data_IF_657805521034
#
_entry.id   IF_657805521034
#
_cell.length_a   1.000
_cell.length_b   1.000
_cell.length_c   1.000
_cell.angle_alpha   90.00
_cell.angle_beta   90.00
_cell.angle_gamma   90.00
#
_symmetry.space_group_name_H-M   'P 1'
#
loop_
_entity.id
_entity.type
_entity.pdbx_description
1 polymer ?
#
# COMPACT_ATOMS: atom_id res chain seq x y z
N UNK A 1 58.12 7.70 64.99
CA UNK A 1 56.34 7.61 65.30
C UNK A 1 55.97 7.59 63.89
N UNK A 2 55.06 7.15 63.28
CA UNK A 2 53.82 7.08 62.33
C UNK A 2 54.47 6.96 61.32
N UNK A 3 53.90 5.94 60.35
CA UNK A 3 53.11 5.32 58.61
C UNK A 3 51.99 6.42 58.54
N UNK A 4 51.69 5.78 57.20
CA UNK A 4 51.05 5.59 56.37
C UNK A 4 51.09 6.37 54.92
N UNK A 5 51.84 5.65 53.57
CA UNK A 5 50.90 5.34 52.68
C UNK A 5 49.58 5.50 51.87
N UNK A 6 50.00 5.74 50.48
CA UNK A 6 49.20 5.65 49.56
C UNK A 6 47.76 5.44 49.78
N UNK A 7 46.56 5.99 49.34
CA UNK A 7 45.85 5.13 48.21
C UNK A 7 44.94 6.57 47.01
N UNK A 8 44.42 5.79 46.13
CA UNK A 8 44.17 6.47 44.82
C UNK A 8 42.71 7.02 44.91
N UNK A 9 42.20 8.11 43.94
CA UNK A 9 41.23 8.06 43.01
C UNK A 9 39.48 8.22 43.26
N UNK A 10 39.05 9.33 43.50
CA UNK A 10 37.50 9.17 42.56
C UNK A 10 37.18 10.73 42.37
N UNK A 11 37.01 11.38 41.52
CA UNK A 11 36.86 12.97 41.92
C UNK A 11 35.52 13.03 40.73
N UNK A 12 34.48 13.37 41.33
CA UNK A 12 32.94 12.46 40.42
C UNK A 12 33.05 14.72 40.54
N UNK A 13 32.87 14.57 38.80
CA UNK A 13 32.48 15.47 37.92
C UNK A 13 31.09 15.53 38.11
N UNK A 14 30.20 16.49 38.87
CA UNK A 14 29.10 17.18 38.84
C UNK A 14 28.57 17.90 37.39
N UNK A 15 27.95 17.02 36.40
CA UNK A 15 27.38 17.58 35.46
C UNK A 15 26.05 18.47 35.49
N UNK A 16 26.68 19.76 35.58
CA UNK A 16 25.35 21.10 35.62
C UNK A 16 24.23 20.83 34.96
N UNK A 17 22.83 20.46 35.33
CA UNK A 17 21.58 20.33 34.62
C UNK A 17 21.50 21.24 33.80
N UNK A 18 21.38 22.08 32.89
CA UNK A 18 20.77 23.15 32.26
C UNK A 18 19.93 22.86 31.76
N UNK A 19 18.59 23.22 31.86
CA UNK A 19 17.43 23.04 31.57
C UNK A 19 17.21 23.58 30.26
N UNK A 20 17.48 22.65 29.17
CA UNK A 20 16.70 23.35 27.81
C UNK A 20 15.52 23.13 27.97
N UNK A 21 14.63 24.70 27.66
CA UNK A 21 13.46 24.72 27.32
C UNK A 21 12.93 24.21 25.95
N UNK A 22 13.04 23.15 25.24
CA UNK A 22 12.47 23.13 24.18
C UNK A 22 10.93 23.71 24.01
N UNK A 23 11.33 24.55 23.15
CA UNK A 23 9.96 25.80 22.61
C UNK A 23 9.44 24.64 21.98
N UNK A 24 8.25 24.25 22.13
CA UNK A 24 7.40 23.60 20.90
C UNK A 24 6.92 24.30 19.77
N UNK A 25 8.35 23.78 19.20
CA UNK A 25 7.86 24.56 17.27
C UNK A 25 6.24 23.86 17.11
N UNK A 26 5.96 24.47 17.35
CA UNK A 26 3.78 24.19 16.93
C UNK A 26 3.98 23.93 15.54
N UNK A 27 4.66 22.77 14.50
CA UNK A 27 4.44 22.15 13.34
C UNK A 27 3.23 22.50 13.46
N UNK A 28 2.47 23.51 12.73
CA UNK A 28 1.16 23.16 11.74
C UNK A 28 1.56 22.78 10.49
N UNK A 29 0.88 21.60 10.80
CA UNK A 29 1.19 20.67 10.04
C UNK A 29 0.77 21.19 8.56
N UNK A 30 1.44 21.02 7.02
CA UNK A 30 0.80 22.39 6.72
C UNK A 30 -0.71 21.71 5.84
N UNK A 31 -1.27 22.19 5.97
CA UNK A 31 -2.70 21.91 5.83
C UNK A 31 -3.16 20.97 4.63
N UNK A 32 -3.09 19.85 5.19
CA UNK A 32 -3.09 19.03 3.75
C UNK A 32 -4.78 18.93 3.71
N UNK A 33 -5.31 19.53 2.68
CA UNK A 33 -6.81 20.07 2.27
C UNK A 33 -7.21 18.13 2.57
N UNK A 34 -8.33 18.31 3.25
CA UNK A 34 -9.23 17.25 3.35
C UNK A 34 -9.46 16.50 2.18
N UNK A 35 -9.25 15.13 2.11
CA UNK A 35 -9.58 14.05 0.86
C UNK A 35 -10.88 14.28 0.66
N UNK A 36 -11.37 14.72 -0.81
CA UNK A 36 -13.10 15.00 -0.86
C UNK A 36 -13.64 13.49 -0.79
N UNK A 37 -12.23 12.53 -0.72
CA UNK A 37 -13.04 11.32 -1.03
C UNK A 37 -13.33 10.53 0.33
N UNK A 38 -15.00 9.99 0.03
CA UNK A 38 -15.30 9.35 1.73
C UNK A 38 -14.53 8.30 1.84
N UNK A 39 -14.93 8.00 3.24
CA UNK A 39 -14.37 6.38 3.63
C UNK A 39 -15.14 5.10 2.76
N UNK A 40 -16.64 5.24 2.58
CA UNK A 40 -17.55 4.80 1.57
C UNK A 40 -16.80 4.42 0.53
N UNK A 41 -16.37 5.47 0.02
CA UNK A 41 -15.37 5.31 -1.47
C UNK A 41 -14.70 4.64 -1.61
N UNK A 42 -13.78 4.57 -0.76
CA UNK A 42 -12.48 4.08 -0.24
C UNK A 42 -12.72 2.67 -0.15
N UNK A 43 -13.29 2.01 0.74
CA UNK A 43 -13.93 0.89 0.87
C UNK A 43 -14.81 -0.16 -0.39
N UNK A 44 -15.48 1.20 -1.06
CA UNK A 44 -15.65 0.38 -2.27
C UNK A 44 -14.29 -0.16 -3.47
N UNK A 45 -13.49 0.83 -3.24
CA UNK A 45 -12.58 0.45 -4.46
C UNK A 45 -11.38 -0.80 -3.97
N UNK A 46 -11.00 -0.63 -2.12
CA UNK A 46 -10.48 -1.73 -1.69
C UNK A 46 -11.16 -2.76 -2.44
N UNK A 47 -12.61 -3.32 -2.26
CA UNK A 47 -13.42 -4.51 -2.40
C UNK A 47 -12.93 -4.82 -4.06
N UNK A 48 -12.94 -3.93 -4.91
CA UNK A 48 -13.29 -3.81 -6.18
C UNK A 48 -11.19 -4.63 -6.37
N UNK A 49 -10.26 -3.66 -5.49
CA UNK A 49 -9.26 -4.63 -5.55
C UNK A 49 -9.17 -5.52 -5.46
N UNK A 50 -9.58 -6.63 -4.51
CA UNK A 50 -10.06 -7.68 -4.05
C UNK A 50 -10.56 -8.67 -5.09
N UNK A 51 -11.73 -8.36 -5.88
CA UNK A 51 -12.65 -8.05 -7.27
C UNK A 51 -11.44 -8.55 -8.49
N UNK A 52 -10.59 -7.66 -8.82
CA UNK A 52 -9.53 -7.89 -9.61
C UNK A 52 -8.87 -9.23 -9.78
N UNK A 53 -8.29 -9.93 -8.47
CA UNK A 53 -8.31 -10.89 -8.72
C UNK A 53 -9.15 -12.02 -9.06
N UNK A 54 -10.47 -12.26 -9.35
CA UNK A 54 -11.14 -12.73 -9.73
C UNK A 54 -10.92 -12.65 -11.33
N UNK A 55 -11.05 -11.63 -11.72
CA UNK A 55 -11.09 -11.36 -13.28
C UNK A 55 -9.80 -12.03 -13.88
N UNK A 56 -8.93 -11.41 -13.00
CA UNK A 56 -7.46 -11.15 -13.36
C UNK A 56 -6.48 -12.80 -13.18
N UNK A 57 -7.09 -13.56 -12.49
CA UNK A 57 -6.69 -14.95 -12.25
C UNK A 57 -7.66 -16.12 -12.43
N UNK A 58 -7.12 -17.23 -12.40
CA UNK A 58 -8.00 -18.37 -12.88
C UNK A 58 -8.58 -18.95 -11.58
N UNK A 59 -8.58 -18.35 -10.47
CA UNK A 59 -9.28 -18.66 -8.91
C UNK A 59 -9.67 -17.79 -8.20
N UNK A 60 -10.64 -17.78 -7.70
CA UNK A 60 -10.94 -16.58 -6.85
C UNK A 60 -10.20 -16.48 -5.36
N UNK A 61 -9.22 -17.56 -5.59
CA UNK A 61 -8.07 -17.13 -4.18
C UNK A 61 -6.65 -17.80 -4.44
N UNK A 62 -6.16 -16.87 -5.62
CA UNK A 62 -4.68 -17.32 -5.98
C UNK A 62 -4.00 -17.34 -4.94
N UNK A 63 -2.92 -17.85 -5.17
CA UNK A 63 -1.40 -17.90 -3.90
C UNK A 63 -0.99 -16.07 -4.10
N UNK A 64 -0.60 -15.73 -3.68
CA UNK A 64 -0.45 -14.12 -3.52
C UNK A 64 -1.22 -12.96 -4.24
N UNK A 65 -2.28 -13.43 -3.00
CA UNK A 65 -3.26 -12.93 -3.41
C UNK A 65 -3.86 -10.86 -3.66
N UNK A 66 -2.98 -10.28 -4.05
CA UNK A 66 -2.85 -8.89 -3.64
C UNK A 66 -3.08 -8.47 -5.65
N UNK A 67 -3.93 -7.74 -5.29
CA UNK A 67 -5.05 -6.86 -5.63
C UNK A 67 -4.70 -5.22 -6.12
N UNK A 68 -5.07 -4.80 -7.08
CA UNK A 68 -5.25 -3.19 -7.36
C UNK A 68 -5.83 -3.09 -8.08
N UNK A 69 -6.69 -1.48 -7.91
CA UNK A 69 -7.64 -0.88 -9.04
C UNK A 69 -7.09 0.59 -8.95
N UNK A 70 -7.39 1.32 -10.30
CA UNK A 70 -6.80 2.47 -10.50
C UNK A 70 -7.71 3.39 -10.85
N UNK A 71 -8.03 4.14 -9.90
CA UNK A 71 -9.14 5.03 -10.41
C UNK A 71 -9.22 6.49 -10.45
N UNK A 72 -9.91 7.32 -10.90
CA UNK A 72 -10.54 8.87 -11.87
C UNK A 72 -11.81 9.15 -10.85
N UNK A 73 -11.48 9.74 -9.55
CA UNK A 73 -12.28 10.51 -9.15
C UNK A 73 -13.13 11.87 -9.62
N UNK A 74 -12.16 12.31 -10.25
CA UNK A 74 -12.78 13.48 -11.15
C UNK A 74 -13.94 13.39 -12.29
N UNK A 75 -14.32 11.67 -12.53
CA UNK A 75 -14.88 11.07 -13.60
C UNK A 75 -16.01 10.65 -12.56
N UNK A 76 -17.04 10.69 -12.66
CA UNK A 76 -18.54 9.97 -11.78
C UNK A 76 -19.89 9.77 -12.91
N UNK A 77 -19.36 8.50 -13.62
CA UNK A 77 -20.60 8.12 -14.50
C UNK A 77 -21.56 7.81 -13.31
N UNK A 78 -22.78 7.99 -14.37
CA UNK A 78 -23.86 7.40 -13.61
C UNK A 78 -24.28 5.93 -12.94
N UNK A 79 -23.25 4.88 -13.47
CA UNK A 79 -23.65 3.71 -12.85
C UNK A 79 -22.04 3.58 -12.00
N UNK A 80 -21.56 4.77 -11.62
CA UNK A 80 -20.49 4.43 -10.82
C UNK A 80 -20.40 5.97 -10.18
N UNK A 81 -20.87 6.30 -9.09
CA UNK A 81 -21.03 7.42 -8.50
C UNK A 81 -19.71 7.91 -7.46
N UNK A 82 -18.49 6.59 -7.30
CA UNK A 82 -17.65 5.98 -6.30
C UNK A 82 -16.40 7.01 -7.27
N UNK A 83 -16.33 7.11 -9.06
CA UNK A 83 -15.50 7.11 -9.46
C UNK A 83 -15.27 6.52 -10.72
N UNK A 84 -14.63 6.51 -11.84
CA UNK A 84 -14.26 5.70 -12.95
C UNK A 84 -13.34 4.62 -12.58
N UNK A 85 -13.54 3.37 -12.65
CA UNK A 85 -12.52 2.98 -12.92
C UNK A 85 -11.85 2.74 -14.18
N UNK A 86 -10.31 2.78 -14.14
CA UNK A 86 -9.58 2.99 -15.49
C UNK A 86 -8.92 1.64 -15.71
N UNK A 87 -8.16 1.01 -15.02
CA UNK A 87 -7.71 -0.08 -14.91
C UNK A 87 -7.32 -1.20 -13.55
N UNK A 88 -6.67 -2.17 -13.96
CA UNK A 88 -6.65 -3.21 -12.53
C UNK A 88 -5.47 -4.06 -12.56
N UNK A 89 -5.00 -4.55 -11.82
CA UNK A 89 -4.04 -5.53 -12.05
C UNK A 89 -4.19 -6.33 -10.78
N UNK A 90 -3.41 -7.84 -10.96
CA UNK A 90 -3.70 -8.77 -9.88
C UNK A 90 -1.70 -9.08 -9.97
N UNK A 91 -1.01 -9.51 -8.54
CA UNK A 91 -0.19 -10.04 -8.55
C UNK A 91 0.11 -11.25 -9.65
N UNK A 92 1.32 -11.38 -10.53
CA UNK A 92 1.52 -11.85 -12.13
C UNK A 92 2.62 -12.76 -12.24
N UNK A 93 3.02 -12.88 -10.81
CA UNK A 93 4.95 -13.29 -10.82
C UNK A 93 4.59 -15.11 -11.27
N UNK A 94 3.75 -15.43 -11.51
CA UNK A 94 3.33 -17.03 -12.53
C UNK A 94 3.57 -16.64 -13.70
N UNK A 95 3.92 -15.50 -14.26
CA UNK A 95 4.37 -14.99 -15.54
C UNK A 95 5.84 -15.47 -15.94
N UNK A 96 6.86 -15.50 -14.76
CA UNK A 96 8.10 -15.52 -14.93
C UNK A 96 8.96 -14.32 -14.39
N UNK A 97 7.79 -13.45 -14.30
CA UNK A 97 8.19 -11.96 -13.99
C UNK A 97 8.67 -11.81 -12.91
N UNK A 98 9.69 -11.94 -11.87
CA UNK A 98 9.64 -11.40 -10.08
C UNK A 98 8.99 -10.08 -10.18
N UNK A 99 8.71 -9.10 -10.96
CA UNK A 99 7.86 -7.42 -10.59
C UNK A 99 6.60 -7.78 -11.19
N UNK A 100 6.26 -8.28 -11.21
CA UNK A 100 4.65 -8.19 -11.37
C UNK A 100 3.61 -8.23 -10.41
N UNK A 101 4.29 -7.73 -9.08
CA UNK A 101 3.12 -7.18 -8.40
C UNK A 101 1.81 -6.36 -8.86
N UNK A 102 0.64 -6.89 -8.22
CA UNK A 102 -0.59 -6.24 -7.99
C UNK A 102 -0.44 -4.66 -8.42
N UNK A 103 0.44 -4.13 -7.94
CA UNK A 103 0.53 -2.28 -8.26
C UNK A 103 1.37 -2.31 -9.15
N UNK A 104 2.47 -3.52 -9.79
CA UNK A 104 3.15 -2.58 -10.96
C UNK A 104 2.34 -3.04 -12.44
N UNK A 105 1.42 -4.54 -11.69
CA UNK A 105 0.55 -4.66 -12.97
C UNK A 105 -0.52 -3.98 -13.29
N UNK A 106 -1.05 -3.47 -12.78
CA UNK A 106 -2.21 -2.09 -12.78
C UNK A 106 -1.21 -1.03 -13.68
N UNK A 107 -0.59 -0.54 -12.73
CA UNK A 107 0.60 0.23 -13.31
C UNK A 107 0.78 0.34 -14.81
N UNK A 108 1.32 -0.72 -15.27
CA UNK A 108 1.56 -1.29 -17.06
C UNK A 108 0.45 -0.95 -17.31
N UNK A 109 -0.99 -1.57 -16.94
CA UNK A 109 -2.08 -1.88 -17.56
C UNK A 109 -2.72 -0.89 -18.11
N UNK A 110 -2.20 0.16 -17.02
CA UNK A 110 -3.27 1.69 -16.92
C UNK A 110 -2.18 2.78 -18.08
N UNK A 111 -0.90 2.05 -18.31
CA UNK A 111 -0.12 3.10 -19.11
C UNK A 111 -0.74 2.81 -20.38
N UNK A 112 -1.33 1.02 -20.72
CA UNK A 112 -1.62 0.75 -21.94
C UNK A 112 -3.03 1.43 -22.48
N UNK A 113 -3.68 1.02 -21.33
CA UNK A 113 -5.48 1.53 -21.69
C UNK A 113 -4.96 3.52 -21.49
N UNK A 114 -4.73 4.17 -21.31
CA UNK A 114 -4.60 5.82 -21.23
C UNK A 114 -4.70 5.90 -22.66
N UNK A 115 -3.39 5.20 -23.46
CA UNK A 115 -3.22 5.34 -24.71
C UNK A 115 -4.16 4.58 -26.16
N UNK A 116 -4.96 3.67 -25.50
CA UNK A 116 -5.92 3.57 -26.30
C UNK A 116 -7.39 3.74 -26.01
N UNK A 117 -8.44 3.30 -26.85
CA UNK A 117 -9.47 3.48 -26.45
C UNK A 117 -10.23 2.94 -25.14
N UNK A 118 -10.95 3.78 -24.25
CA UNK A 118 -11.37 5.33 -25.23
C UNK A 118 -10.64 6.61 -24.69
N UNK A 119 -9.10 6.46 -24.37
CA UNK A 119 -8.57 7.33 -23.87
C UNK A 119 -7.57 8.42 -25.36
N UNK A 120 -7.03 7.31 -25.72
CA UNK A 120 -5.92 7.74 -26.86
C UNK A 120 -5.00 8.81 -26.68
N UNK A 121 -4.71 9.22 -25.39
CA UNK A 121 -3.34 10.05 -25.35
C UNK A 121 -2.10 9.69 -25.60
N UNK A 122 -1.80 10.45 -25.82
CA UNK A 122 0.18 10.32 -26.07
C UNK A 122 0.68 9.68 -24.90
N UNK A 123 1.78 9.15 -25.34
CA UNK A 123 2.61 9.06 -23.97
C UNK A 123 3.18 10.08 -23.11
N UNK A 124 3.19 11.33 -23.30
CA UNK A 124 3.06 12.10 -22.51
C UNK A 124 2.17 12.98 -21.57
N UNK A 125 0.49 13.21 -22.15
CA UNK A 125 -0.64 13.18 -21.53
C UNK A 125 -0.96 11.68 -20.24
N UNK A 126 -0.69 10.53 -21.05
CA UNK A 126 -0.79 9.21 -20.47
C UNK A 126 0.12 9.87 -18.88
N UNK A 127 1.40 10.03 -19.26
CA UNK A 127 2.52 10.36 -17.97
C UNK A 127 1.62 11.42 -17.48
N UNK A 128 1.22 12.56 -17.21
CA UNK A 128 0.82 13.46 -17.07
C UNK A 128 -0.73 12.80 -16.29
N UNK A 129 -1.87 12.40 -16.96
CA UNK A 129 -2.77 11.41 -15.81
C UNK A 129 -2.99 10.89 -14.85
N UNK A 130 -1.54 10.41 -14.89
CA UNK A 130 -1.37 9.50 -13.41
C UNK A 130 -1.66 10.68 -12.26
N UNK A 131 -1.12 11.77 -12.56
CA UNK A 131 -1.39 12.59 -11.17
C UNK A 131 -2.99 13.35 -10.89
N UNK A 132 -4.01 12.90 -11.43
CA UNK A 132 -5.21 12.77 -11.19
C UNK A 132 -5.87 11.68 -10.77
N UNK A 133 -4.95 10.56 -11.16
CA UNK A 133 -5.27 9.10 -10.54
C UNK A 133 -5.09 8.52 -8.94
N UNK A 134 -6.14 8.24 -8.20
CA UNK A 134 -5.55 7.06 -7.11
C UNK A 134 -5.77 6.02 -7.49
N UNK A 135 -4.71 5.25 -6.79
CA UNK A 135 -4.13 3.90 -6.72
C UNK A 135 -4.67 2.83 -5.34
N UNK A 136 -5.55 2.04 -5.44
CA UNK A 136 -6.00 1.49 -4.41
C UNK A 136 -5.94 0.29 -4.65
N UNK A 137 -4.91 -0.68 -3.24
CA UNK A 137 -4.45 -2.05 -3.24
C UNK A 137 -4.86 -2.53 -1.84
N UNK A 138 -5.24 -4.06 -2.20
CA UNK A 138 -5.86 -4.26 -1.18
C UNK A 138 -4.86 -4.83 0.18
N UNK A 139 -3.12 -4.43 -0.34
CA UNK A 139 -2.22 -4.80 0.99
C UNK A 139 -1.31 -3.49 1.14
N UNK A 140 -0.60 -3.06 1.99
CA UNK A 140 -0.01 -1.66 2.23
C UNK A 140 1.41 -2.31 0.73
N UNK A 141 2.04 -1.64 -0.25
CA UNK A 141 2.88 -1.66 -0.99
C UNK A 141 4.05 -2.21 -0.84
N UNK A 142 4.59 -2.73 -1.07
CA UNK A 142 6.37 -3.01 -0.56
C UNK A 142 7.07 -2.08 -1.31
N UNK A 143 8.41 -2.16 -0.70
CA UNK A 143 9.51 -0.83 -1.28
C UNK A 143 9.42 -0.79 -2.58
N UNK A 144 9.60 -1.49 -3.32
CA UNK A 144 9.82 -1.47 -4.63
C UNK A 144 8.46 -1.13 -5.50
N UNK A 145 6.84 -1.73 -4.79
CA UNK A 145 5.86 -0.76 -5.50
C UNK A 145 5.18 0.69 -5.23
N UNK A 146 5.97 0.56 -4.24
CA UNK A 146 5.82 2.13 -3.13
C UNK A 146 6.50 3.22 -3.94
N UNK A 147 7.70 3.19 -4.40
CA UNK A 147 9.01 3.93 -5.43
C UNK A 147 8.32 3.81 -6.90
N UNK A 148 7.87 2.80 -7.30
CA UNK A 148 7.24 2.71 -8.82
C UNK A 148 5.82 4.02 -8.74
N UNK A 149 5.27 3.78 -7.43
CA UNK A 149 3.56 4.47 -7.54
C UNK A 149 4.10 6.19 -7.42
N UNK A 150 5.74 6.28 -6.33
CA UNK A 150 6.04 7.68 -6.27
C UNK A 150 6.80 7.73 -7.70
N UNK A 151 7.05 7.43 -8.89
CA UNK A 151 7.62 7.75 -9.70
C UNK A 151 6.70 8.01 -10.92
N UNK A 152 5.26 7.29 -10.91
CA UNK A 152 3.99 7.69 -11.58
C UNK A 152 3.32 8.70 -11.33
N UNK A 153 3.75 8.95 -9.71
CA UNK A 153 3.06 10.38 -9.59
C UNK A 153 1.36 10.54 -8.95
N UNK A 154 1.47 9.59 -8.86
CA UNK A 154 -0.44 9.35 -8.46
C UNK A 154 -0.72 10.13 -7.13
N UNK A 155 -2.02 10.60 -7.30
CA UNK A 155 -2.60 11.69 -6.44
C UNK A 155 -2.79 11.20 -4.96
N UNK A 156 -3.28 9.71 -5.20
CA UNK A 156 -3.64 8.81 -3.55
C UNK A 156 -2.87 7.57 -3.77
N UNK A 157 -2.16 6.92 -2.78
CA UNK A 157 -2.18 5.39 -2.77
C UNK A 157 -3.58 4.89 -1.45
N UNK A 158 -4.17 4.49 -1.76
CA UNK A 158 -4.75 3.85 -0.79
C UNK A 158 -4.56 2.50 -0.36
N UNK A 159 -4.51 2.18 0.65
CA UNK A 159 -4.41 0.51 0.81
C UNK A 159 -5.04 -0.25 2.10
N UNK A 160 -5.58 -1.21 2.27
CA UNK A 160 -6.29 -2.67 3.12
C UNK A 160 -4.76 -2.89 4.04
N UNK A 161 -4.57 -3.83 4.27
CA UNK A 161 -3.64 -4.74 5.49
C UNK A 161 -2.00 -4.02 5.35
N UNK A 162 -2.10 -3.45 6.25
CA UNK A 162 -0.89 -2.82 6.71
C UNK A 162 0.36 -3.86 6.49
N UNK A 163 1.96 -3.58 6.37
CA UNK A 163 3.19 -3.92 6.69
C UNK A 163 3.33 -4.76 7.71
N UNK A 164 3.12 -4.05 8.67
CA UNK A 164 3.35 -5.01 10.06
C UNK A 164 2.27 -6.30 10.03
N UNK A 165 0.92 -6.16 9.22
CA UNK A 165 0.22 -6.94 9.89
C UNK A 165 0.13 -8.28 8.69
N UNK A 166 0.92 -7.72 7.43
CA UNK A 166 1.50 -9.21 6.35
C UNK A 166 2.40 -9.49 7.32
N UNK A 167 3.39 -9.16 8.35
CA UNK A 167 4.47 -9.64 8.53
C UNK A 167 4.16 -10.98 9.77
N UNK A 168 2.73 -10.34 10.38
CA UNK A 168 2.57 -11.04 11.88
C UNK A 168 1.82 -12.33 10.55
N UNK A 169 1.48 -12.29 10.08
CA UNK A 169 0.83 -13.38 8.97
C UNK A 169 1.73 -14.38 8.11
N UNK A 170 2.88 -14.25 8.28
CA UNK A 170 3.46 -14.99 7.53
C UNK A 170 4.55 -14.64 6.73
N UNK A 171 4.16 -13.41 6.09
CA UNK A 171 4.43 -12.76 4.35
C UNK A 171 5.39 -12.37 5.07
N UNK A 172 6.41 -12.04 3.84
CA UNK A 172 8.04 -11.82 3.27
C UNK A 172 7.58 -10.54 2.98
N UNK A 173 8.46 -9.64 3.80
CA UNK A 173 8.36 -8.05 3.08
C UNK A 173 9.87 -7.38 3.37
N UNK A 174 9.89 -6.43 2.50
CA UNK A 174 11.23 -5.32 2.76
C UNK A 174 10.81 -4.34 3.80
N UNK A 175 11.57 -4.91 4.94
CA UNK A 175 11.43 -3.73 6.15
C UNK A 175 11.29 -2.47 5.81
N UNK A 176 10.97 -1.83 4.95
CA UNK A 176 11.09 -0.57 4.48
C UNK A 176 9.61 0.09 3.77
N UNK A 177 8.81 0.33 4.88
CA UNK A 177 7.47 1.10 5.09
C UNK A 177 7.21 1.58 3.33
N UNK A 178 6.07 1.88 3.04
CA UNK A 178 5.59 2.02 1.93
C UNK A 178 5.18 4.44 2.13
N UNK A 179 5.64 4.03 3.34
CA UNK A 179 5.07 5.74 4.11
C UNK A 179 6.51 6.42 4.37
N UNK A 180 7.68 5.44 4.86
CA UNK A 180 8.80 5.34 4.59
C UNK A 180 9.35 6.65 3.06
N UNK A 181 9.27 5.43 2.26
CA UNK A 181 9.60 5.30 0.51
C UNK A 181 8.67 7.18 0.21
N UNK A 182 7.80 7.34 0.92
CA UNK A 182 6.88 8.86 0.38
C UNK A 182 7.56 9.97 1.00
N UNK A 183 7.32 9.60 3.14
CA UNK A 183 8.47 10.58 2.93
C UNK A 183 9.92 10.71 2.60
N UNK A 184 10.64 10.12 2.38
CA UNK A 184 12.10 10.30 1.31
C UNK A 184 12.29 10.81 0.26
N UNK A 185 11.51 10.89 -0.52
CA UNK A 185 11.23 11.05 -1.83
C UNK A 185 10.72 12.28 -2.09
N UNK A 186 10.44 13.06 -0.99
CA UNK A 186 10.17 14.59 -1.47
C UNK A 186 10.44 15.72 -2.56
N UNK A 187 11.89 15.36 -3.24
CA UNK A 187 12.72 15.84 -3.92
C UNK A 187 12.03 16.11 -5.22
N UNK A 188 11.06 15.32 -5.59
CA UNK A 188 10.05 14.67 -6.90
C UNK A 188 8.69 15.71 -6.87
N UNK A 189 8.47 16.44 -8.14
CA UNK A 189 7.40 17.19 -8.14
C UNK A 189 6.37 17.09 -7.73
N UNK A 190 5.67 15.87 -7.96
CA UNK A 190 4.78 15.24 -7.75
C UNK A 190 4.24 14.97 -6.24
N UNK A 191 3.01 15.06 -5.73
CA UNK A 191 3.18 14.79 -4.11
C UNK A 191 1.97 13.47 -4.07
N UNK A 192 2.20 12.50 -3.79
CA UNK A 192 1.21 11.10 -3.33
C UNK A 192 1.05 11.26 -1.76
N UNK A 193 0.01 11.78 -1.71
CA UNK A 193 -0.89 11.19 -0.36
C UNK A 193 -1.54 9.83 -0.36
N UNK A 194 -0.96 9.46 0.89
CA UNK A 194 -0.93 7.86 1.76
C UNK A 194 -1.92 8.08 2.74
N UNK A 195 -3.34 6.65 2.51
CA UNK A 195 -3.99 6.85 3.63
C UNK A 195 -4.07 4.93 3.63
N UNK A 196 -3.78 4.80 4.84
CA UNK A 196 -3.23 3.26 4.91
C UNK A 196 -4.70 2.47 6.21
N UNK A 197 -4.73 1.70 5.99
CA UNK A 197 -5.57 0.72 7.08
C UNK A 197 -7.30 1.26 6.53
N UNK A 198 -7.61 1.32 5.32
CA UNK A 198 -8.73 1.39 4.92
C UNK A 198 -9.63 0.05 4.55
N UNK A 199 -10.58 -0.27 5.35
CA UNK A 199 -11.04 -1.70 5.52
C UNK A 199 -10.18 -2.88 6.31
N UNK A 200 -9.74 -2.45 6.66
CA UNK A 200 -8.78 -3.61 7.54
C UNK A 200 -9.07 -4.71 8.02
N UNK A 201 -10.73 -4.63 8.60
CA UNK A 201 -11.50 -5.01 9.50
C UNK A 201 -11.98 -6.60 7.91
N UNK A 202 -11.71 -6.50 6.61
CA UNK A 202 -11.89 -7.22 5.65
C UNK A 202 -10.62 -7.68 5.16
N UNK A 203 -9.71 -6.80 4.82
CA UNK A 203 -8.65 -7.37 4.06
C UNK A 203 -7.56 -8.07 4.95
N UNK A 204 -7.55 -8.02 6.07
CA UNK A 204 -6.49 -8.61 7.41
C UNK A 204 -6.77 -10.27 7.07
N UNK A 205 -8.05 -10.35 7.09
CA UNK A 205 -8.45 -12.11 8.00
C UNK A 205 -8.48 -12.22 6.25
N UNK A 206 -8.42 -11.56 4.83
CA UNK A 206 -8.05 -11.97 3.71
C UNK A 206 -6.72 -12.31 3.31
N UNK A 207 -5.71 -11.67 4.14
CA UNK A 207 -4.42 -12.51 4.01
C UNK A 207 -4.00 -13.54 5.28
N UNK A 208 -5.09 -14.34 5.41
CA UNK A 208 -4.69 -14.99 6.70
C UNK A 208 -4.72 -16.70 6.28
N UNK A 209 -5.35 -16.45 5.15
CA UNK A 209 -5.66 -18.05 4.83
C UNK A 209 -4.68 -19.35 4.35
N UNK A 210 -3.33 -18.46 3.35
CA UNK A 210 -2.74 -18.79 2.85
C UNK A 210 -1.44 -19.62 3.74
N UNK A 211 -1.40 -19.07 5.24
CA UNK A 211 -0.17 -19.54 5.87
C UNK A 211 -0.92 -20.26 7.23
N UNK A 212 -2.26 -19.92 7.88
CA UNK A 212 -2.91 -20.17 8.33
C UNK A 212 -4.20 -21.01 8.13
N UNK A 213 -3.76 -22.89 8.37
CA UNK A 213 -4.78 -23.75 8.04
C UNK A 213 -5.93 -23.58 8.71
N UNK A 214 -6.22 -22.39 9.69
CA UNK A 214 -7.20 -22.29 10.44
C UNK A 214 -7.84 -21.40 10.30
N UNK A 215 -7.80 -20.32 9.10
CA UNK A 215 -8.59 -19.40 8.72
C UNK A 215 -9.25 -20.19 7.53
N UNK A 216 -10.31 -18.91 7.65
CA UNK A 216 -11.40 -19.63 6.21
C UNK A 216 -10.84 -18.68 5.06
N UNK A 217 -11.38 -19.88 3.97
CA UNK A 217 -11.10 -19.66 2.77
C UNK A 217 -11.62 -18.28 2.46
N UNK A 218 -11.20 -17.42 1.00
CA UNK A 218 -11.65 -16.33 0.97
C UNK A 218 -13.21 -16.71 0.54
N UNK A 219 -14.11 -15.78 -0.31
CA UNK A 219 -15.67 -16.26 -0.53
C UNK A 219 -15.48 -17.06 -2.10
N UNK A 220 -15.84 -17.80 -2.67
CA UNK A 220 -15.79 -18.96 -3.68
C UNK A 220 -14.66 -19.90 -3.92
N UNK A 221 -13.88 -19.53 -2.69
CA UNK A 221 -13.08 -20.72 -2.01
C UNK A 221 -13.56 -21.55 -1.40
N UNK A 222 -13.33 -23.33 -1.39
CA UNK A 222 -13.42 -24.01 -0.63
C UNK A 222 -11.51 -24.94 -0.11
N UNK A 223 -11.55 -25.54 1.05
CA UNK A 223 -10.64 -25.89 1.59
C UNK A 223 -10.18 -27.54 1.48
N UNK A 224 -8.93 -27.77 1.07
CA UNK A 224 -8.81 -29.70 0.69
C UNK A 224 -7.50 -29.34 1.15
N UNK A 225 -7.60 -29.76 2.56
CA UNK A 225 -5.90 -30.19 3.31
C UNK A 225 -5.46 -28.70 3.24
N UNK A 226 -4.37 -28.35 3.63
CA UNK A 226 -3.89 -26.83 3.92
C UNK A 226 -4.41 -25.99 2.84
N UNK A 227 -4.79 -26.44 1.74
CA UNK A 227 -4.92 -25.32 0.41
C UNK A 227 -6.36 -24.47 0.25
N UNK A 228 -6.56 -23.98 0.34
CA UNK A 228 -7.77 -23.03 -0.53
C UNK A 228 -7.84 -23.17 -2.27
N UNK A 229 -9.02 -23.67 -3.23
CA UNK A 229 -8.88 -23.88 -4.01
C UNK A 229 -10.02 -23.27 -4.41
N UNK A 230 -10.35 -22.68 -5.89
CA UNK A 230 -11.80 -21.85 -6.70
C UNK A 230 -12.94 -23.14 -6.63
N UNK A 231 -13.92 -22.68 -6.37
CA UNK A 231 -14.99 -23.67 -6.90
C UNK A 231 -15.29 -23.53 -8.26
N UNK A 232 -15.26 -24.06 -8.79
CA UNK A 232 -16.34 -24.65 -10.18
C UNK A 232 -17.33 -24.57 -9.92
N UNK A 233 -17.63 -22.97 -10.84
CA UNK A 233 -19.21 -22.75 -10.34
C UNK A 233 -19.60 -23.71 -12.03
N UNK A 234 -20.00 -24.78 -11.61
CA UNK A 234 -21.02 -25.60 -12.30
C UNK A 234 -22.06 -25.40 -13.20
#
# INVERSE_FOLDING_TARGET
>A
MHFQHCITSAILLAASCSSLTFAEENHQSPFIEPSEISFETRAFWIRHANDALRYLTPSPCPFEAFGTVIVNHSSTPPDSPHGAMVCIGANAIVTGNPTLHGEIAAINNCSAVLQSDPYHLSAQEALAAFADLSLYTNAEPCAMCATAIRWAGFKELIYGTGEERLESLGWQTVGIRSREVLERSRDLSSRTRSVGSVLSNETDPYFAWQFNPMAPCPQGCLREGHVCFGQETG
#
